data_IF_512715461256
#
_entry.id   IF_512715461256
#
_cell.length_a   1.000
_cell.length_b   1.000
_cell.length_c   1.000
_cell.angle_alpha   90.00
_cell.angle_beta   90.00
_cell.angle_gamma   90.00
#
_symmetry.space_group_name_H-M   'P 1'
#
loop_
_entity.id
_entity.type
_entity.pdbx_description
1 polymer ?
#
# COMPACT_ATOMS: atom_id res chain seq x y z
N UNK A 1 -15.54 30.92 65.17
CA UNK A 1 -14.47 30.57 65.79
C UNK A 1 -13.28 29.47 65.60
N UNK A 2 -12.41 30.57 65.18
CA UNK A 2 -11.41 31.20 65.80
C UNK A 2 -9.79 30.07 65.04
N UNK A 3 -8.86 31.02 64.56
CA UNK A 3 -7.96 31.56 64.82
C UNK A 3 -6.86 30.59 65.00
N UNK A 4 -5.54 30.83 64.44
CA UNK A 4 -4.35 30.77 64.56
C UNK A 4 -3.54 31.04 63.53
N UNK A 5 -2.94 31.38 62.50
CA UNK A 5 -1.81 32.73 62.86
C UNK A 5 -0.43 31.95 63.37
N UNK A 6 0.56 32.14 62.24
CA UNK A 6 2.14 32.75 63.04
C UNK A 6 3.09 31.87 62.81
N UNK A 7 4.09 32.02 62.39
CA UNK A 7 4.74 32.70 61.59
C UNK A 7 6.66 32.79 61.55
N UNK A 8 7.17 33.39 60.69
CA UNK A 8 8.95 33.41 60.18
C UNK A 8 9.49 32.71 60.74
N UNK A 9 10.34 32.37 59.84
CA UNK A 9 11.81 32.27 60.15
C UNK A 9 12.83 32.19 58.73
N UNK A 10 13.58 33.66 58.27
CA UNK A 10 14.92 33.56 57.91
C UNK A 10 16.15 33.34 58.57
N UNK A 11 16.59 32.47 57.95
CA UNK A 11 18.18 32.67 57.79
C UNK A 11 18.93 31.81 56.72
N UNK A 12 19.79 32.33 56.18
CA UNK A 12 21.01 33.29 56.06
C UNK A 12 22.54 32.44 55.95
N UNK A 13 22.96 32.23 54.99
CA UNK A 13 23.99 31.40 55.48
C UNK A 13 25.21 30.89 54.14
N UNK A 14 25.95 31.87 53.73
CA UNK A 14 26.97 31.33 52.67
C UNK A 14 27.75 30.88 52.45
N UNK A 15 28.61 29.78 52.09
CA UNK A 15 29.35 29.11 52.67
C UNK A 15 29.91 28.37 51.08
N UNK A 16 31.29 29.08 50.40
CA UNK A 16 31.83 28.58 49.20
C UNK A 16 32.33 27.22 49.72
N UNK A 17 32.89 26.33 48.83
CA UNK A 17 33.71 25.01 49.05
C UNK A 17 33.11 24.52 47.70
N UNK A 18 35.10 24.51 47.00
CA UNK A 18 34.96 24.26 45.69
C UNK A 18 35.37 22.14 46.00
N UNK A 19 35.03 21.23 45.67
CA UNK A 19 35.54 19.74 45.86
C UNK A 19 35.28 19.42 44.71
N UNK A 20 35.95 18.99 43.19
CA UNK A 20 35.83 18.42 42.72
C UNK A 20 36.15 16.91 42.84
N UNK A 21 34.82 16.02 43.00
CA UNK A 21 35.17 14.72 42.99
C UNK A 21 34.83 14.09 41.50
N UNK A 22 36.23 13.66 41.19
CA UNK A 22 36.10 13.31 39.80
C UNK A 22 35.83 11.59 40.22
N UNK A 23 34.71 11.29 40.00
CA UNK A 23 34.36 9.48 40.09
C UNK A 23 34.53 9.24 38.68
N UNK A 24 35.89 8.74 38.56
CA UNK A 24 36.27 7.60 37.94
C UNK A 24 35.98 5.90 37.62
N UNK A 25 34.79 6.16 36.74
CA UNK A 25 33.72 5.12 37.26
C UNK A 25 34.59 4.18 35.71
N UNK A 26 35.93 3.10 36.16
CA UNK A 26 35.82 2.34 35.06
C UNK A 26 34.47 1.06 34.74
N UNK A 27 34.00 1.35 33.66
CA UNK A 27 33.24 0.02 33.71
C UNK A 27 33.89 -0.91 33.00
N UNK A 28 34.28 -2.34 32.86
CA UNK A 28 34.65 -3.03 32.02
C UNK A 28 34.04 -3.25 30.95
N UNK A 29 34.70 -3.38 29.79
CA UNK A 29 34.31 -3.46 28.31
C UNK A 29 33.95 -5.06 28.49
N UNK A 30 32.98 -5.47 28.46
CA UNK A 30 32.83 -6.84 27.79
C UNK A 30 30.95 -6.99 27.85
N UNK A 31 30.45 -6.81 26.90
CA UNK A 31 28.96 -7.27 26.30
C UNK A 31 28.95 -6.43 25.24
N UNK A 32 29.34 -6.76 24.12
CA UNK A 32 29.71 -5.97 23.04
C UNK A 32 29.17 -6.39 21.50
N UNK A 33 27.88 -7.52 22.00
CA UNK A 33 27.36 -8.11 20.85
C UNK A 33 25.96 -7.16 20.29
N UNK A 34 25.37 -6.06 21.01
CA UNK A 34 24.01 -6.02 20.86
C UNK A 34 23.68 -4.74 20.52
N UNK A 35 24.52 -3.99 20.92
CA UNK A 35 24.77 -2.52 20.42
C UNK A 35 25.33 -2.01 18.72
N UNK A 36 26.09 -3.29 18.25
CA UNK A 36 26.90 -2.36 16.98
C UNK A 36 25.67 -3.11 15.76
N UNK A 37 24.62 -3.33 16.11
CA UNK A 37 23.27 -3.53 15.23
C UNK A 37 22.71 -2.70 14.91
N UNK A 38 22.45 -2.09 16.13
CA UNK A 38 21.60 -0.55 15.60
C UNK A 38 22.44 0.61 15.62
N UNK A 39 23.49 1.09 15.77
CA UNK A 39 24.47 1.69 15.25
C UNK A 39 24.62 1.54 13.83
N UNK A 40 25.05 0.50 13.57
CA UNK A 40 25.06 0.28 11.85
C UNK A 40 23.77 0.95 11.29
N UNK A 41 22.47 0.57 11.81
CA UNK A 41 21.33 0.78 11.06
C UNK A 41 20.79 2.36 11.52
N UNK A 42 21.63 2.81 12.57
CA UNK A 42 21.06 4.33 12.43
C UNK A 42 21.89 5.00 11.43
N UNK A 43 23.14 4.41 11.32
CA UNK A 43 24.34 5.24 10.28
C UNK A 43 23.93 4.70 9.10
N UNK A 44 23.05 3.65 8.76
CA UNK A 44 22.62 3.49 7.56
C UNK A 44 21.50 4.54 7.17
N UNK A 45 20.66 4.55 8.08
CA UNK A 45 19.60 6.07 7.91
C UNK A 45 20.00 6.94 7.09
N UNK A 46 20.85 7.62 8.13
CA UNK A 46 21.48 8.66 7.98
C UNK A 46 22.56 9.02 6.77
N UNK A 47 22.60 7.87 6.25
CA UNK A 47 23.78 7.79 4.69
C UNK A 47 22.86 7.93 3.88
N UNK A 48 21.13 7.25 3.98
CA UNK A 48 20.31 7.46 2.80
C UNK A 48 19.86 8.95 2.97
N UNK A 49 19.70 9.50 4.22
CA UNK A 49 19.25 11.23 4.33
C UNK A 49 20.00 12.05 3.88
N UNK A 50 21.54 11.89 3.86
CA UNK A 50 22.47 12.72 3.34
C UNK A 50 22.53 12.20 1.89
N UNK A 51 22.36 11.39 1.51
CA UNK A 51 22.57 11.06 -0.52
C UNK A 51 21.45 11.04 -0.89
N UNK A 52 20.99 11.60 -1.64
CA UNK A 52 19.42 11.51 -2.09
C UNK A 52 19.63 10.45 -3.49
N UNK A 53 20.85 10.76 -4.23
CA UNK A 53 20.91 9.74 -5.39
C UNK A 53 20.60 8.36 -4.55
N UNK A 54 21.92 8.11 -4.14
CA UNK A 54 21.71 6.65 -3.28
C UNK A 54 20.58 6.35 -2.79
N UNK A 55 19.69 7.16 -2.41
CA UNK A 55 18.36 6.88 -1.36
C UNK A 55 17.27 6.16 -2.83
N UNK A 56 17.32 6.88 -3.73
CA UNK A 56 16.53 6.95 -5.38
C UNK A 56 17.21 5.61 -5.83
N UNK A 57 18.47 5.39 -5.65
CA UNK A 57 19.33 4.06 -6.29
C UNK A 57 18.47 2.85 -5.61
N UNK A 58 18.45 2.64 -4.42
CA UNK A 58 18.13 1.80 -3.36
C UNK A 58 16.77 1.70 -4.11
N UNK A 59 16.11 2.56 -3.52
CA UNK A 59 14.28 2.11 -3.35
C UNK A 59 14.31 1.93 -5.15
N UNK A 60 14.45 2.48 -6.85
CA UNK A 60 14.49 1.75 -7.36
C UNK A 60 14.74 0.23 -7.67
N UNK A 61 15.21 0.03 -7.32
CA UNK A 61 16.20 -1.33 -6.93
C UNK A 61 14.96 -1.75 -6.15
N UNK A 62 14.50 -1.59 -5.18
CA UNK A 62 13.43 -2.18 -4.36
C UNK A 62 12.24 -2.17 -4.66
N UNK A 63 11.54 -1.13 -5.69
CA UNK A 63 10.69 -1.14 -6.04
C UNK A 63 10.33 -1.76 -7.37
N UNK A 64 11.78 -2.00 -8.39
CA UNK A 64 11.86 -3.47 -9.29
C UNK A 64 11.30 -4.90 -8.94
N UNK A 65 12.02 -5.12 -7.17
CA UNK A 65 11.79 -5.93 -6.84
C UNK A 65 10.66 -6.94 -6.06
N UNK A 66 9.79 -5.38 -5.60
CA UNK A 66 8.48 -5.49 -5.02
C UNK A 66 7.95 -5.62 -6.45
N UNK A 67 7.79 -5.28 -7.28
CA UNK A 67 7.05 -5.19 -8.54
C UNK A 67 7.14 -6.42 -9.49
N UNK A 68 8.09 -7.39 -9.32
CA UNK A 68 8.32 -8.58 -9.70
C UNK A 68 7.61 -9.26 -8.96
N UNK A 69 7.34 -9.44 -7.51
CA UNK A 69 6.85 -10.10 -6.79
C UNK A 69 4.92 -9.76 -6.67
N UNK A 70 4.77 -8.58 -7.27
CA UNK A 70 3.38 -8.11 -7.23
C UNK A 70 3.11 -8.70 -8.31
N UNK A 71 3.91 -9.34 -9.76
CA UNK A 71 3.16 -9.59 -10.65
C UNK A 71 2.70 -11.05 -10.43
N UNK A 72 3.79 -11.97 -9.68
CA UNK A 72 2.75 -12.83 -8.85
C UNK A 72 1.93 -12.84 -8.05
N UNK A 73 1.76 -12.00 -7.20
CA UNK A 73 0.66 -11.87 -6.43
C UNK A 73 -0.94 -11.79 -7.55
N UNK A 74 -1.18 -10.93 -8.46
CA UNK A 74 -1.85 -10.39 -9.28
C UNK A 74 -2.21 -11.54 -9.84
N UNK A 75 -1.65 -12.44 -10.53
CA UNK A 75 -1.69 -13.55 -11.02
C UNK A 75 -1.98 -14.85 -10.43
N UNK A 76 -1.72 -15.22 -8.79
CA UNK A 76 -1.53 -16.07 -8.00
C UNK A 76 -3.08 -15.77 -7.58
N UNK A 77 -3.37 -14.68 -6.90
CA UNK A 77 -4.29 -14.29 -5.99
C UNK A 77 -5.74 -14.61 -6.71
N UNK A 78 -5.94 -14.37 -7.48
CA UNK A 78 -7.54 -14.62 -8.04
C UNK A 78 -7.61 -16.50 -8.37
N UNK A 79 -6.68 -17.39 -9.03
CA UNK A 79 -6.49 -18.31 -9.23
C UNK A 79 -6.53 -19.33 -7.33
N UNK A 80 -6.26 -18.60 -6.41
CA UNK A 80 -6.39 -18.90 -5.19
C UNK A 80 -7.63 -19.17 -4.78
N UNK A 81 -8.11 -17.76 -4.94
CA UNK A 81 -9.91 -17.68 -4.52
C UNK A 81 -10.56 -18.19 -5.59
N UNK A 82 -10.51 -18.81 -6.75
CA UNK A 82 -10.92 -19.44 -7.48
C UNK A 82 -11.43 -21.02 -6.73
N UNK A 83 -10.28 -20.91 -6.94
CA UNK A 83 -9.86 -23.04 -6.27
C UNK A 83 -10.64 -23.17 -4.70
N UNK A 84 -10.29 -21.79 -3.56
CA UNK A 84 -10.97 -22.04 -2.71
C UNK A 84 -12.56 -22.05 -2.79
N UNK A 85 -13.37 -20.91 -3.74
CA UNK A 85 -14.23 -21.05 -3.99
C UNK A 85 -14.90 -22.63 -4.12
N UNK A 86 -14.20 -23.15 -5.54
CA UNK A 86 -15.22 -24.29 -5.91
C UNK A 86 -14.71 -25.45 -5.17
N UNK A 87 -13.47 -25.40 -3.93
CA UNK A 87 -13.48 -26.11 -3.00
C UNK A 87 -14.71 -25.83 -1.76
N UNK A 88 -15.20 -24.74 -1.34
CA UNK A 88 -16.08 -24.52 -0.98
C UNK A 88 -17.43 -25.12 -1.14
N UNK A 89 -17.60 -24.47 -2.65
CA UNK A 89 -19.34 -25.62 -3.12
C UNK A 89 -19.01 -27.04 -3.61
N UNK A 90 -17.69 -27.46 -3.41
CA UNK A 90 -17.98 -28.65 -3.84
C UNK A 90 -18.50 -29.38 -2.43
N UNK A 91 -18.00 -28.76 -1.45
CA UNK A 91 -18.14 -29.31 0.25
C UNK A 91 -19.14 -29.35 0.73
N UNK A 92 -19.83 -28.11 0.30
CA UNK A 92 -22.00 -27.65 0.46
C UNK A 92 -22.64 -28.70 -0.43
N UNK A 93 -22.09 -29.20 -1.45
CA UNK A 93 -23.01 -30.24 -2.54
C UNK A 93 -22.69 -31.38 -2.15
N UNK A 94 -21.61 -32.15 -1.56
CA UNK A 94 -20.99 -33.53 -1.28
C UNK A 94 -19.94 -33.48 -0.03
N UNK A 95 -20.67 -33.38 1.30
CA UNK A 95 -20.06 -33.01 2.38
C UNK A 95 -19.10 -34.45 2.45
N UNK A 96 -19.03 -35.62 2.12
CA UNK A 96 -18.25 -36.72 2.06
C UNK A 96 -17.01 -36.79 1.52
N UNK A 97 -16.87 -35.46 0.42
CA UNK A 97 -16.00 -35.78 -0.18
C UNK A 97 -14.62 -34.87 -0.32
N UNK A 98 -13.79 -35.87 0.39
CA UNK A 98 -12.09 -35.61 0.84
C UNK A 98 -11.60 -35.08 -0.64
N UNK A 99 -11.20 -33.46 -0.35
CA UNK A 99 -10.71 -32.68 -1.48
C UNK A 99 -8.82 -33.31 -1.23
N UNK A 100 -8.63 -33.50 -2.38
CA UNK A 100 -7.48 -33.67 -2.34
C UNK A 100 -6.67 -32.36 -2.54
N UNK A 101 -5.59 -32.05 -1.19
CA UNK A 101 -5.28 -30.76 -1.00
C UNK A 101 -4.09 -30.82 -1.52
N UNK A 102 -3.06 -32.20 -2.86
CA UNK A 102 -1.90 -32.24 -3.30
C UNK A 102 -1.66 -31.41 -4.13
N UNK A 103 -2.19 -30.20 -4.59
CA UNK A 103 -1.95 -29.42 -5.62
C UNK A 103 -2.46 -27.77 -5.12
N UNK A 104 -1.88 -27.61 -3.48
CA UNK A 104 -2.44 -26.16 -3.23
C UNK A 104 -1.30 -25.13 -4.17
N UNK A 105 -2.04 -24.11 -4.69
CA UNK A 105 -1.35 -23.03 -5.16
C UNK A 105 -1.35 -22.09 -3.86
N UNK A 106 -0.10 -21.73 -3.54
CA UNK A 106 0.01 -20.63 -2.89
C UNK A 106 0.83 -19.74 -3.51
N UNK A 107 1.65 -18.28 -2.94
CA UNK A 107 2.37 -17.60 -3.43
C UNK A 107 3.37 -18.22 -3.20
N UNK A 108 4.03 -18.61 -2.79
CA UNK A 108 6.03 -19.63 -3.43
C UNK A 108 5.39 -20.49 -3.66
N UNK A 109 4.21 -21.34 -4.00
CA UNK A 109 4.16 -22.56 -3.81
C UNK A 109 3.16 -22.85 -5.69
N UNK A 110 3.37 -23.90 -6.84
CA UNK A 110 4.71 -24.19 -6.61
C UNK A 110 5.85 -23.38 -7.68
N UNK A 111 6.94 -23.19 -7.71
CA UNK A 111 7.67 -22.65 -8.80
C UNK A 111 7.25 -21.90 -9.79
N UNK A 112 7.75 -20.44 -10.22
CA UNK A 112 7.35 -20.05 -11.38
C UNK A 112 7.51 -20.94 -12.87
N UNK A 113 6.43 -21.07 -13.94
CA UNK A 113 6.94 -21.74 -15.07
C UNK A 113 6.58 -21.13 -15.98
N UNK A 114 7.34 -21.73 -17.09
CA UNK A 114 6.55 -20.97 -18.22
C UNK A 114 5.03 -21.82 -18.69
N UNK A 115 4.29 -20.55 -19.39
CA UNK A 115 3.00 -21.35 -19.36
C UNK A 115 3.02 -22.54 -20.78
N UNK A 116 3.80 -22.13 -21.60
CA UNK A 116 3.81 -23.04 -22.69
C UNK A 116 4.59 -24.02 -22.89
N UNK A 117 5.94 -24.39 -21.93
CA UNK A 117 6.90 -25.72 -22.25
C UNK A 117 7.27 -25.96 -20.36
N UNK A 118 6.32 -25.51 -19.61
CA UNK A 118 6.79 -25.93 -18.06
C UNK A 118 8.06 -25.72 -17.81
N UNK A 119 9.02 -25.14 -18.24
CA UNK A 119 9.95 -25.09 -17.73
C UNK A 119 10.21 -23.52 -16.46
N UNK A 120 11.23 -24.89 -15.58
CA UNK A 120 11.11 -23.60 -13.98
C UNK A 120 11.90 -22.71 -14.07
N UNK A 121 11.63 -21.07 -14.10
CA UNK A 121 12.47 -19.86 -14.04
C UNK A 121 13.19 -20.18 -12.73
N UNK A 122 14.48 -19.71 -13.80
CA UNK A 122 15.35 -19.86 -12.78
C UNK A 122 15.31 -18.04 -11.83
N UNK A 123 16.03 -17.93 -10.79
CA UNK A 123 16.25 -16.89 -9.93
C UNK A 123 16.57 -15.66 -10.63
N UNK A 124 17.75 -16.03 -11.81
CA UNK A 124 18.22 -14.84 -12.57
C UNK A 124 17.54 -14.70 -13.71
N UNK A 125 16.74 -15.68 -14.71
CA UNK A 125 15.96 -15.28 -15.23
C UNK A 125 14.03 -14.78 -14.55
N UNK A 126 14.55 -14.41 -13.69
CA UNK A 126 13.28 -13.68 -12.40
C UNK A 126 13.82 -12.57 -12.13
N UNK A 127 14.82 -11.85 -12.78
CA UNK A 127 15.49 -10.42 -12.16
C UNK A 127 14.71 -9.33 -13.04
N UNK A 128 14.05 -8.60 -12.05
CA UNK A 128 12.88 -7.25 -12.89
C UNK A 128 13.68 -6.60 -14.09
N UNK A 129 12.68 -6.29 -15.02
CA UNK A 129 13.16 -5.36 -16.00
C UNK A 129 14.28 -6.65 -16.97
N UNK A 130 15.43 -6.29 -16.33
CA UNK A 130 16.93 -6.64 -16.99
C UNK A 130 16.70 -8.39 -17.32
N UNK A 131 15.83 -9.20 -16.67
CA UNK A 131 16.04 -10.53 -17.80
C UNK A 131 15.07 -10.24 -18.71
N UNK A 132 14.11 -9.84 -18.51
CA UNK A 132 13.13 -9.39 -19.94
C UNK A 132 13.71 -8.96 -21.22
N UNK A 133 14.43 -7.95 -20.93
CA UNK A 133 15.93 -7.09 -21.75
C UNK A 133 16.50 -8.30 -22.59
N UNK A 134 17.47 -9.15 -21.33
CA UNK A 134 18.45 -9.92 -21.60
C UNK A 134 17.95 -10.66 -22.80
N UNK A 135 16.78 -11.85 -22.29
CA UNK A 135 15.82 -12.83 -23.02
C UNK A 135 15.27 -11.87 -24.41
N UNK A 136 15.14 -10.75 -24.94
CA UNK A 136 14.32 -10.41 -25.60
C UNK A 136 12.75 -10.12 -25.89
N UNK A 137 12.29 -10.80 -24.31
CA UNK A 137 10.75 -10.85 -24.26
C UNK A 137 10.13 -11.81 -24.54
N UNK A 138 11.20 -12.91 -24.50
CA UNK A 138 10.57 -14.54 -25.00
C UNK A 138 11.70 -15.50 -23.23
N UNK A 139 10.71 -16.55 -23.34
CA UNK A 139 11.36 -17.50 -22.73
C UNK A 139 12.63 -18.35 -23.02
N UNK A 140 13.62 -18.68 -22.37
CA UNK A 140 15.00 -19.34 -22.26
C UNK A 140 14.52 -20.82 -22.92
N UNK A 141 14.08 -21.35 -23.08
CA UNK A 141 14.04 -22.70 -23.28
C UNK A 141 13.04 -22.71 -24.90
N UNK A 142 11.44 -22.33 -24.52
CA UNK A 142 10.69 -22.28 -26.03
C UNK A 142 10.71 -21.07 -27.01
N UNK A 143 11.29 -20.05 -26.73
CA UNK A 143 11.13 -18.48 -26.90
C UNK A 143 9.59 -18.33 -27.19
N UNK A 144 9.09 -18.81 -26.39
CA UNK A 144 7.58 -18.60 -25.92
C UNK A 144 7.58 -16.86 -26.31
N UNK A 145 6.96 -15.81 -26.67
CA UNK A 145 6.61 -14.39 -26.27
C UNK A 145 6.37 -14.22 -24.71
N UNK A 146 6.82 -13.36 -23.95
CA UNK A 146 6.54 -12.96 -22.65
C UNK A 146 5.72 -11.88 -23.09
N UNK A 147 4.94 -11.60 -22.20
CA UNK A 147 4.25 -10.33 -22.39
C UNK A 147 4.73 -9.06 -21.80
N UNK A 148 4.87 -8.27 -22.45
CA UNK A 148 5.10 -6.79 -21.96
C UNK A 148 4.40 -6.09 -20.49
N UNK A 149 3.48 -6.91 -19.97
CA UNK A 149 2.95 -6.70 -18.48
C UNK A 149 3.99 -7.25 -17.47
N UNK A 150 4.66 -7.43 -17.48
CA UNK A 150 5.37 -8.01 -16.72
C UNK A 150 6.58 -6.84 -16.33
N UNK A 151 7.22 -6.52 -16.94
CA UNK A 151 8.53 -5.69 -16.67
C UNK A 151 7.36 -4.30 -16.37
N UNK A 152 6.46 -3.45 -17.26
CA UNK A 152 5.58 -2.59 -16.90
C UNK A 152 5.23 -2.39 -15.33
N UNK A 153 4.73 -3.49 -14.88
CA UNK A 153 4.25 -3.80 -13.32
C UNK A 153 5.73 -3.09 -12.92
N UNK A 154 6.56 -3.80 -12.74
CA UNK A 154 7.97 -3.60 -12.25
C UNK A 154 8.21 -2.22 -12.22
N UNK A 155 8.41 -1.70 -13.43
CA UNK A 155 8.72 0.11 -13.80
C UNK A 155 7.99 0.57 -12.56
N UNK A 156 6.33 0.53 -13.16
CA UNK A 156 5.59 1.66 -12.72
C UNK A 156 5.34 0.99 -11.11
N UNK A 157 5.82 0.07 -10.67
CA UNK A 157 6.21 -0.10 -8.98
C UNK A 157 7.56 0.96 -8.57
N UNK A 158 8.79 0.47 -9.46
CA UNK A 158 9.44 1.75 -9.31
C UNK A 158 9.57 3.20 -9.32
N UNK A 159 8.94 3.74 -10.13
CA UNK A 159 8.44 4.86 -10.27
C UNK A 159 7.85 5.63 -9.13
N UNK A 160 6.73 4.77 -9.01
CA UNK A 160 6.04 5.36 -7.76
C UNK A 160 6.41 5.23 -6.70
N UNK A 161 7.56 4.08 -5.81
CA UNK A 161 8.16 3.99 -4.70
C UNK A 161 8.90 5.22 -4.77
N UNK A 162 9.44 5.87 -5.97
CA UNK A 162 10.74 6.23 -6.19
C UNK A 162 9.79 8.45 -5.87
N UNK A 163 8.58 8.14 -6.43
CA UNK A 163 7.92 9.29 -6.00
C UNK A 163 6.92 9.45 -4.68
N UNK A 164 7.00 8.44 -4.10
CA UNK A 164 6.57 8.60 -2.23
C UNK A 164 7.67 8.97 -1.80
N UNK A 165 9.46 8.43 -1.99
CA UNK A 165 10.01 8.56 -1.49
C UNK A 165 10.76 10.39 -1.61
N UNK A 166 10.93 10.77 -2.85
CA UNK A 166 10.59 11.78 -2.84
C UNK A 166 10.07 13.33 -2.13
N UNK A 167 8.57 12.59 -2.20
CA UNK A 167 7.64 13.23 -1.58
C UNK A 167 8.07 13.53 -0.13
N UNK A 168 8.31 12.10 0.48
CA UNK A 168 7.96 11.86 1.88
C UNK A 168 9.09 12.17 2.51
N UNK A 169 10.63 11.98 1.54
CA UNK A 169 12.21 11.89 2.83
C UNK A 169 12.35 10.32 2.64
N UNK A 170 13.12 10.63 3.48
CA UNK A 170 13.25 8.73 4.26
C UNK A 170 12.59 8.70 5.97
N UNK A 171 11.39 8.50 5.85
CA UNK A 171 10.36 8.57 7.07
C UNK A 171 9.81 7.70 7.30
N UNK A 172 8.95 7.34 8.02
CA UNK A 172 7.75 6.48 8.63
C UNK A 172 6.69 6.51 7.81
N UNK A 173 6.29 7.62 7.43
CA UNK A 173 5.14 8.36 5.82
C UNK A 173 5.87 7.67 4.70
N UNK A 174 6.89 8.12 4.56
CA UNK A 174 7.38 6.82 3.05
C UNK A 174 7.16 5.74 3.16
N UNK A 175 7.58 5.12 4.63
CA UNK A 175 7.82 3.58 4.57
C UNK A 175 5.88 3.26 4.23
N UNK A 176 5.12 3.76 5.54
CA UNK A 176 3.59 3.71 5.29
C UNK A 176 2.85 3.82 3.76
N UNK A 177 3.42 5.23 3.37
CA UNK A 177 3.38 5.45 1.74
C UNK A 177 3.56 4.38 0.84
N UNK A 178 4.67 3.49 0.79
CA UNK A 178 5.01 2.49 0.04
C UNK A 178 3.85 0.91 0.33
N UNK A 179 4.15 0.89 1.35
CA UNK A 179 2.87 -0.40 1.59
C UNK A 179 1.58 -0.06 0.84
N UNK A 180 0.95 1.39 1.27
CA UNK A 180 0.22 2.09 0.17
C UNK A 180 -0.03 1.68 -1.20
N UNK A 181 1.03 2.17 -1.65
CA UNK A 181 1.43 2.27 -3.04
C UNK A 181 1.60 0.53 -3.37
N UNK A 182 1.93 -0.39 -3.07
CA UNK A 182 2.28 -1.38 -3.98
C UNK A 182 0.93 -2.65 -3.63
N UNK A 183 0.32 -2.06 -2.67
CA UNK A 183 -1.01 -2.69 -2.16
C UNK A 183 -2.15 -1.82 -3.27
N UNK A 184 -1.69 -0.80 -3.38
CA UNK A 184 -2.76 -0.54 -4.68
C UNK A 184 -2.52 -0.82 -6.44
N UNK A 185 -1.27 -0.97 -6.32
CA UNK A 185 -0.43 -1.51 -7.56
C UNK A 185 -1.13 -2.87 -7.95
N UNK A 186 -1.00 -3.31 -6.83
CA UNK A 186 -1.57 -5.18 -6.96
C UNK A 186 -3.30 -4.92 -6.79
N UNK A 187 -3.77 -4.50 -6.52
CA UNK A 187 -5.58 -4.57 -6.24
C UNK A 187 -5.45 -3.65 -7.69
N UNK A 188 -4.93 -3.18 -8.66
CA UNK A 188 -5.27 -2.46 -9.79
C UNK A 188 -4.83 -3.99 -10.70
N UNK A 189 -3.77 -4.26 -10.54
CA UNK A 189 -3.39 -5.41 -11.58
C UNK A 189 -4.80 -6.75 -11.35
N UNK A 190 -5.26 -7.05 -10.30
CA UNK A 190 -5.86 -8.15 -10.08
C UNK A 190 -7.08 -7.36 -10.40
N UNK A 191 -8.03 -6.28 -10.57
CA UNK A 191 -9.39 -5.90 -10.52
C UNK A 191 -9.12 -5.75 -12.33
N UNK A 192 -7.96 -5.46 -13.08
CA UNK A 192 -7.93 -5.43 -14.34
C UNK A 192 -8.15 -6.94 -15.10
N UNK A 193 -7.85 -7.72 -14.33
CA UNK A 193 -7.42 -9.05 -14.79
C UNK A 193 -9.46 -9.45 -14.56
N UNK A 194 -9.63 -9.40 -13.42
CA UNK A 194 -10.85 -10.41 -13.03
C UNK A 194 -11.66 -9.61 -12.67
N UNK A 195 -11.82 -8.31 -12.32
CA UNK A 195 -12.80 -7.48 -12.18
C UNK A 195 -13.21 -8.22 -10.05
N UNK A 196 -12.24 -7.89 -9.92
CA UNK A 196 -12.72 -8.89 -8.05
C UNK A 196 -11.62 -7.94 -7.17
N UNK A 197 -11.90 -6.95 -6.18
CA UNK A 197 -10.86 -6.18 -5.68
C UNK A 197 -11.40 -7.45 -3.93
N UNK A 198 -10.35 -8.76 -3.83
CA UNK A 198 -9.77 -9.17 -2.74
C UNK A 198 -10.13 -8.40 -1.48
N UNK A 199 -10.92 -9.07 -0.32
CA UNK A 199 -11.25 -8.49 0.65
C UNK A 199 -9.63 -9.16 1.68
N UNK A 200 -9.20 -9.89 1.18
CA UNK A 200 -7.62 -9.93 1.87
C UNK A 200 -6.70 -8.90 1.75
N UNK A 201 -6.77 -8.22 0.49
CA UNK A 201 -5.92 -6.89 0.45
C UNK A 201 -6.75 -5.82 1.13
N UNK A 202 -7.73 -5.45 0.65
CA UNK A 202 -8.98 -3.93 1.02
C UNK A 202 -9.06 -4.19 2.80
N UNK A 203 -9.32 -5.03 2.92
CA UNK A 203 -9.78 -4.70 4.73
C UNK A 203 -8.08 -4.63 5.50
N UNK A 204 -7.02 -5.69 5.42
CA UNK A 204 -6.01 -5.30 5.77
C UNK A 204 -5.51 -3.79 5.56
N UNK A 205 -5.53 -3.46 3.97
CA UNK A 205 -5.25 -1.59 3.98
C UNK A 205 -5.92 -0.75 4.49
N UNK A 206 -7.16 -1.38 5.11
CA UNK A 206 -8.58 -0.02 5.58
C UNK A 206 -7.51 -0.33 7.26
N UNK A 207 -7.57 -1.29 8.02
CA UNK A 207 -6.94 -1.30 9.04
C UNK A 207 -5.40 -1.28 9.28
N UNK A 208 -4.75 -0.83 8.67
CA UNK A 208 -2.97 -0.54 8.28
C UNK A 208 -3.18 1.14 8.59
N UNK A 209 -3.90 1.54 7.62
CA UNK A 209 -4.87 3.09 7.23
C UNK A 209 -5.17 3.54 8.85
N UNK A 210 -6.01 2.77 9.57
CA UNK A 210 -6.02 3.28 10.70
C UNK A 210 -5.60 3.21 11.78
N UNK A 211 -4.38 2.32 11.78
CA UNK A 211 -3.15 1.98 12.95
C UNK A 211 -2.27 3.00 12.50
N UNK A 212 -1.52 3.48 11.30
CA UNK A 212 -0.91 4.10 11.04
C UNK A 212 -0.86 5.98 11.37
N UNK A 213 -2.50 5.92 11.35
CA UNK A 213 -3.01 7.29 11.98
C UNK A 213 -3.21 7.07 13.69
N UNK A 214 -3.40 5.99 13.94
CA UNK A 214 -3.22 6.16 15.72
C UNK A 214 -2.09 6.68 15.83
N UNK A 215 -1.10 7.34 14.97
CA UNK A 215 -0.07 7.85 15.35
C UNK A 215 -0.09 8.99 15.08
N UNK A 216 -1.06 9.56 13.79
CA UNK A 216 -1.08 10.63 13.20
C UNK A 216 0.00 11.19 12.15
N UNK A 217 0.30 9.58 11.32
CA UNK A 217 1.23 9.79 10.19
C UNK A 217 0.72 10.81 9.27
N UNK A 218 -0.71 10.55 8.55
CA UNK A 218 -1.23 11.48 7.87
C UNK A 218 -2.06 12.24 8.05
N UNK A 219 -3.03 11.89 9.03
CA UNK A 219 -4.10 12.52 9.41
C UNK A 219 -4.44 12.11 10.68
N UNK A 220 -4.97 13.12 11.67
CA UNK A 220 -5.65 12.20 13.21
C UNK A 220 -6.60 11.51 12.82
N UNK A 221 -6.50 10.61 14.38
CA UNK A 221 -6.92 9.51 14.64
C UNK A 221 -8.38 9.39 13.86
N UNK A 222 -9.20 10.35 14.42
CA UNK A 222 -10.35 10.46 14.20
C UNK A 222 -10.57 11.36 13.02
N UNK A 223 -9.70 11.87 12.09
CA UNK A 223 -10.38 12.18 11.00
C UNK A 223 -9.92 11.11 10.03
N UNK A 224 -8.78 9.62 10.20
CA UNK A 224 -8.83 8.68 9.91
C UNK A 224 -10.36 7.62 9.88
N UNK A 225 -10.98 7.73 10.84
CA UNK A 225 -11.91 6.96 11.32
C UNK A 225 -13.21 6.97 10.52
N UNK A 226 -13.67 8.64 10.70
CA UNK A 226 -14.79 9.73 9.75
C UNK A 226 -14.68 9.62 8.43
N UNK A 227 -12.96 9.57 8.00
CA UNK A 227 -12.79 8.80 6.37
C UNK A 227 -13.13 7.41 5.74
N UNK A 228 -12.69 6.43 6.74
CA UNK A 228 -12.84 5.41 6.62
C UNK A 228 -14.44 5.24 6.51
N UNK A 229 -15.93 5.17 7.30
CA UNK A 229 -17.20 5.19 7.52
C UNK A 229 -17.55 6.43 6.68
N UNK A 230 -17.30 7.85 5.81
CA UNK A 230 -17.84 8.26 4.82
C UNK A 230 -17.39 7.62 3.69
N UNK A 231 -16.21 7.40 3.25
CA UNK A 231 -15.61 6.39 2.18
C UNK A 231 -16.32 5.40 1.88
N UNK A 232 -16.62 4.37 2.60
CA UNK A 232 -17.66 3.32 2.32
C UNK A 232 -18.97 3.78 2.10
N UNK A 233 -19.46 4.70 2.89
CA UNK A 233 -21.28 5.02 2.78
C UNK A 233 -21.15 6.46 1.38
N UNK A 234 -20.60 6.60 1.08
CA UNK A 234 -20.15 7.34 -0.06
C UNK A 234 -20.99 6.42 -1.24
N UNK A 235 -19.99 5.90 -1.31
CA UNK A 235 -20.39 4.96 -2.88
C UNK A 235 -21.42 3.97 -2.31
N UNK A 236 -21.60 3.56 -1.08
CA UNK A 236 -22.88 2.73 -1.25
C UNK A 236 -24.09 3.49 -1.06
N UNK A 237 -23.73 4.52 -0.57
CA UNK A 237 -25.58 5.19 -1.10
C UNK A 237 -25.37 5.40 -2.43
N UNK A 238 -24.73 5.62 -3.07
CA UNK A 238 -25.27 5.30 -4.70
C UNK A 238 -25.53 4.61 -5.14
N UNK A 239 -24.60 3.60 -4.54
CA UNK A 239 -25.08 2.49 -5.35
C UNK A 239 -26.61 1.82 -4.72
N UNK A 240 -26.78 1.74 -3.33
CA UNK A 240 -28.10 1.69 -2.86
C UNK A 240 -29.63 2.22 -3.86
N UNK A 241 -29.08 3.83 -3.85
CA UNK A 241 -30.12 4.77 -5.06
C UNK A 241 -30.54 4.35 -6.25
N UNK A 242 -28.98 3.90 -6.72
CA UNK A 242 -28.93 3.15 -8.29
C UNK A 242 -29.63 1.81 -8.22
N UNK A 243 -29.67 1.07 -7.86
CA UNK A 243 -30.59 -0.55 -7.50
C UNK A 243 -31.61 -0.30 -7.19
N UNK A 244 -32.21 0.99 -6.46
CA UNK A 244 -33.42 1.38 -6.00
C UNK A 244 -34.31 2.03 -7.15
N UNK A 245 -33.43 2.57 -8.20
CA UNK A 245 -33.98 2.97 -9.43
C UNK A 245 -34.05 2.10 -10.31
N UNK A 246 -33.23 1.23 -11.18
CA UNK A 246 -32.86 0.80 -11.74
C UNK A 246 -33.10 -1.12 -11.84
N UNK A 247 -33.42 -1.40 -10.23
CA UNK A 247 -33.42 -2.79 -9.74
C UNK A 247 -32.17 -3.52 -10.31
N UNK A 248 -31.15 -2.75 -11.14
CA UNK A 248 -29.43 -3.71 -10.99
C UNK A 248 -28.55 -3.01 -10.68
N UNK A 249 -27.56 -4.65 -10.19
CA UNK A 249 -26.36 -4.38 -9.39
C UNK A 249 -25.29 -3.33 -10.40
N UNK A 250 -25.15 -2.33 -10.07
CA UNK A 250 -24.60 -1.21 -11.02
C UNK A 250 -22.48 -1.40 -10.70
N UNK A 251 -22.25 -1.54 -9.30
CA UNK A 251 -20.93 -1.79 -8.72
C UNK A 251 -20.63 -2.83 -8.02
N UNK A 252 -19.45 -3.36 -8.06
CA UNK A 252 -18.77 -3.90 -6.83
C UNK A 252 -18.69 -3.93 -5.53
N UNK A 253 -19.06 -4.34 -4.71
CA UNK A 253 -18.76 -4.19 -3.62
C UNK A 253 -17.22 -4.16 -2.64
N UNK A 254 -16.14 -4.60 -3.54
CA UNK A 254 -14.88 -4.02 -3.25
C UNK A 254 -14.11 -2.87 -3.87
N UNK A 255 -15.38 -1.80 -4.35
CA UNK A 255 -14.88 -0.45 -5.12
C UNK A 255 -15.26 0.34 -3.69
N UNK A 256 -16.20 0.40 -2.69
CA UNK A 256 -16.71 0.79 -1.04
C UNK A 256 -15.65 1.01 -0.61
N UNK A 257 -14.69 -1.15 0.10
CA UNK A 257 -13.78 -0.79 0.78
C UNK A 257 -12.60 -0.61 0.51
N UNK A 258 -11.91 -0.74 -1.39
CA UNK A 258 -10.74 0.16 -1.49
C UNK A 258 -11.20 1.86 -1.17
N UNK A 259 -12.25 2.40 -0.99
CA UNK A 259 -12.40 3.79 -1.15
C UNK A 259 -12.29 4.54 0.43
N UNK A 260 -13.03 3.26 0.91
CA UNK A 260 -12.78 3.51 2.37
C UNK A 260 -11.45 3.19 3.34
N UNK A 261 -10.81 2.52 2.51
CA UNK A 261 -9.56 2.66 2.45
C UNK A 261 -8.77 3.30 2.73
N UNK A 262 -8.83 3.99 1.43
CA UNK A 262 -8.28 5.02 1.22
C UNK A 262 -8.51 6.67 2.01
N UNK A 263 -9.97 6.22 2.47
CA UNK A 263 -10.38 7.23 3.68
C UNK A 263 -9.77 7.03 4.68
N UNK A 264 -9.62 6.16 5.49
CA UNK A 264 -8.55 5.96 6.31
C UNK A 264 -6.95 6.06 6.37
N UNK A 265 -6.48 6.34 5.06
CA UNK A 265 -5.38 6.74 5.13
C UNK A 265 -5.09 8.38 4.94
N UNK A 266 -6.28 8.64 4.17
CA UNK A 266 -6.00 10.06 3.72
C UNK A 266 -7.13 11.18 4.10
N UNK A 267 -7.82 10.57 4.90
CA UNK A 267 -8.88 11.45 5.81
C UNK A 267 -10.05 11.58 5.11
N UNK A 268 -11.24 12.32 5.53
CA UNK A 268 -12.38 12.31 4.51
C UNK A 268 -12.10 13.37 3.62
N UNK A 269 -11.36 14.86 3.87
CA UNK A 269 -11.29 15.84 2.76
C UNK A 269 -10.75 15.36 1.63
N UNK A 270 -9.90 14.27 1.55
CA UNK A 270 -9.79 13.49 0.30
C UNK A 270 -10.72 12.68 -0.48
N UNK A 271 -11.81 12.73 0.30
CA UNK A 271 -12.60 11.41 -0.44
C UNK A 271 -13.43 12.52 -1.91
N UNK A 272 -13.81 13.41 -1.85
CA UNK A 272 -13.96 13.68 -2.74
C UNK A 272 -13.40 14.45 -3.84
N UNK A 273 -12.06 14.83 -3.92
CA UNK A 273 -10.87 14.78 -4.63
C UNK A 273 -10.88 12.91 -5.68
N UNK A 274 -11.05 11.96 -4.56
CA UNK A 274 -10.76 10.62 -4.92
C UNK A 274 -11.95 10.14 -5.49
N UNK A 275 -13.12 10.45 -5.53
CA UNK A 275 -14.34 10.15 -5.77
C UNK A 275 -14.57 10.78 -7.52
N UNK A 276 -14.75 12.11 -7.55
CA UNK A 276 -14.29 12.94 -8.35
C UNK A 276 -13.22 13.16 -9.87
N UNK A 277 -12.39 12.47 -9.30
CA UNK A 277 -11.07 12.38 -10.02
C UNK A 277 -11.21 10.52 -10.55
N UNK A 278 -11.21 9.88 -9.86
CA UNK A 278 -11.81 8.64 -10.75
C UNK A 278 -13.14 8.22 -11.49
N UNK A 279 -14.11 8.92 -10.89
CA UNK A 279 -15.67 9.14 -11.93
C UNK A 279 -15.00 9.79 -13.31
N UNK A 280 -14.69 10.77 -13.50
CA UNK A 280 -13.61 11.64 -14.21
C UNK A 280 -13.34 10.55 -15.19
N UNK A 281 -12.14 9.95 -14.55
CA UNK A 281 -10.98 8.77 -15.65
C UNK A 281 -11.77 8.04 -16.19
N UNK A 282 -12.28 7.16 -15.09
CA UNK A 282 -13.66 6.34 -15.49
C UNK A 282 -14.34 6.42 -16.34
N UNK A 283 -14.97 7.71 -16.84
CA UNK A 283 -16.07 8.14 -17.64
C UNK A 283 -15.35 8.29 -18.84
N UNK A 284 -14.61 8.96 -18.75
CA UNK A 284 -13.36 9.07 -20.58
C UNK A 284 -12.81 7.92 -20.82
N UNK A 285 -12.70 6.82 -19.91
CA UNK A 285 -12.58 5.08 -20.62
C UNK A 285 -13.25 4.49 -20.95
N UNK A 286 -14.63 5.06 -19.86
CA UNK A 286 -15.55 3.87 -20.12
C UNK A 286 -16.08 4.61 -21.40
N UNK A 287 -16.58 5.69 -21.94
CA UNK A 287 -16.63 6.13 -23.29
C UNK A 287 -16.12 5.44 -24.40
N UNK A 288 -14.73 5.53 -24.02
CA UNK A 288 -13.59 5.35 -25.65
C UNK A 288 -13.79 3.97 -25.84
N UNK A 289 -13.75 2.73 -24.44
CA UNK A 289 -14.28 1.50 -24.65
C UNK A 289 -15.63 1.40 -25.32
N UNK A 290 -16.64 1.95 -25.11
CA UNK A 290 -17.97 1.75 -25.82
C UNK A 290 -17.75 2.16 -27.13
N UNK A 291 -17.32 3.44 -27.49
CA UNK A 291 -17.17 3.79 -28.72
C UNK A 291 -16.16 2.43 -29.54
N UNK A 292 -15.33 1.70 -29.04
CA UNK A 292 -14.56 1.39 -29.36
C UNK A 292 -14.51 -0.29 -29.81
N UNK A 293 -16.09 -1.16 -29.05
CA UNK A 293 -16.52 -2.35 -28.47
C UNK A 293 -18.28 -2.09 -29.29
N UNK A 294 -19.11 -0.99 -29.41
CA UNK A 294 -20.05 -1.20 -28.99
C UNK A 294 -21.36 -1.95 -28.57
N UNK A 295 -20.61 -2.18 -27.58
CA UNK A 295 -21.21 -2.83 -26.75
C UNK A 295 -20.99 -2.32 -25.22
N UNK A 296 -21.95 -2.41 -24.06
CA UNK A 296 -21.68 -1.63 -22.69
C UNK A 296 -21.22 -2.99 -22.18
N UNK A 297 -19.98 -3.17 -21.62
CA UNK A 297 -19.42 -4.48 -21.06
C UNK A 297 -18.64 -3.37 -19.56
N UNK A 298 -19.16 -4.01 -18.35
CA UNK A 298 -18.56 -4.01 -16.97
C UNK A 298 -17.08 -3.80 -17.43
N UNK A 299 -16.64 -3.01 -16.39
CA UNK A 299 -15.14 -2.73 -16.94
C UNK A 299 -15.01 -2.38 -14.74
N UNK A 300 -13.30 -2.75 -14.81
CA UNK A 300 -12.95 -2.25 -13.46
C UNK A 300 -13.04 -1.00 -13.40
N UNK A 301 -13.62 -0.67 -12.15
CA UNK A 301 -13.50 0.80 -11.57
C UNK A 301 -12.26 0.73 -10.84
N UNK A 302 -11.52 -0.21 -9.78
CA UNK A 302 -10.85 -0.09 -8.60
C UNK A 302 -9.94 0.77 -9.68
N UNK A 303 -9.27 0.42 -10.53
CA UNK A 303 -8.15 1.04 -11.02
C UNK A 303 -7.86 2.24 -10.97
N UNK A 304 -9.25 2.79 -11.32
CA UNK A 304 -9.13 4.74 -11.03
C UNK A 304 -9.92 5.28 -10.31
N UNK A 305 -10.33 4.70 -8.90
CA UNK A 305 -9.84 4.80 -7.70
C UNK A 305 -8.59 4.73 -6.97
N UNK A 306 -7.54 3.42 -7.55
CA UNK A 306 -6.63 3.32 -6.97
C UNK A 306 -5.18 4.48 -7.61
N UNK A 307 -5.37 5.01 -8.47
CA UNK A 307 -4.66 6.23 -9.38
C UNK A 307 -4.85 7.95 -9.13
N UNK A 308 -6.49 7.75 -8.34
CA UNK A 308 -6.54 8.73 -8.01
C UNK A 308 -6.42 8.95 -6.17
N UNK A 309 -6.43 7.69 -5.70
CA UNK A 309 -5.58 7.43 -4.56
C UNK A 309 -4.32 8.26 -4.03
N UNK A 310 -4.00 7.36 -5.34
CA UNK A 310 -2.10 7.77 -5.47
C UNK A 310 -1.74 8.95 -5.46
N UNK A 311 -2.53 9.92 -6.75
CA UNK A 311 -2.63 11.61 -6.75
C UNK A 311 -2.81 11.85 -5.50
N UNK A 312 -4.06 11.73 -4.83
CA UNK A 312 -4.34 12.39 -3.61
C UNK A 312 -2.77 12.05 -2.46
N UNK A 313 -2.70 11.08 -2.16
CA UNK A 313 -1.23 11.04 -1.31
C UNK A 313 -0.49 11.76 -1.57
N UNK A 314 -0.09 11.86 -3.31
CA UNK A 314 1.16 12.39 -3.60
C UNK A 314 1.10 13.97 -3.64
N UNK A 315 0.04 14.53 -3.62
CA UNK A 315 -0.35 15.98 -4.59
C UNK A 315 -1.80 16.46 -3.55
N UNK A 316 -3.00 15.91 -2.75
CA UNK A 316 -3.57 16.15 -2.10
C UNK A 316 -4.15 17.57 -1.43
N UNK A 317 -2.45 17.70 -0.74
CA UNK A 317 -2.72 18.75 0.22
C UNK A 317 -2.27 20.20 -0.76
N UNK A 318 -1.55 19.59 -1.76
CA UNK A 318 -1.17 20.47 -2.90
C UNK A 318 -2.45 21.03 -3.47
N UNK A 319 -3.04 20.36 -3.73
CA UNK A 319 -4.66 20.47 -4.80
C UNK A 319 -6.02 21.02 -3.50
N UNK A 320 -5.73 20.41 -2.18
CA UNK A 320 -6.63 20.96 -1.76
C UNK A 320 -6.59 22.51 -1.15
N UNK A 321 -5.37 22.69 -0.83
CA UNK A 321 -4.63 24.07 -0.32
C UNK A 321 -4.96 25.45 -1.79
N UNK A 322 -4.62 25.03 -2.92
CA UNK A 322 -5.27 25.50 -3.95
C UNK A 322 -6.39 26.10 -4.70
N UNK A 323 -7.31 24.82 -4.40
CA UNK A 323 -8.64 24.76 -4.18
C UNK A 323 -9.26 25.70 -3.39
N UNK A 324 -9.24 25.23 -2.20
CA UNK A 324 -9.50 26.45 -1.05
C UNK A 324 -8.86 27.24 -0.96
N UNK A 325 -7.95 28.22 -1.60
CA UNK A 325 -7.09 28.75 -1.37
C UNK A 325 -7.67 30.58 -2.00
N UNK A 326 -8.41 30.05 -3.37
CA UNK A 326 -9.27 29.97 -4.14
C UNK A 326 -10.85 30.84 -3.90
N UNK A 327 -11.37 29.93 -2.83
CA UNK A 327 -11.99 30.42 -2.27
C UNK A 327 -12.24 31.24 -0.95
N UNK A 328 -10.98 31.36 -0.64
CA UNK A 328 -10.86 32.79 0.64
C UNK A 328 -10.59 34.19 -0.37
#
# INVERSE_FOLDING_TARGET
>A
KSDGTDDYGYFGGAGRGSGDCHVSTNFPNGLGGGLDTMGIFSDFILLLQQSQWLTLLIVSILGLCVGSFLNVVIYRTPLMMERQWKNECQLLLHPETVIDNHESITLSHPASRCPHCGHSIRWFENMPVISWLLLKGKCSQCHHAIGYRYPLVEIITAILSVLVVIKFGVTWQALAGLVLTWTLVALTGIDFDTQLLPDRFTLPLAGLGLFVNAFGLFVSPTAAIFGYVFGFLCLWIVYQLFLLITGKHGMGHGDFKLLAALGAWLGPLMLPLIVLLSAFVGSVVGVMLMKRSGESKPFAFGPYIAIAGMIALLYGQSIMSWYLGKMS
#
